data_IF_484440802787
#
_entry.id   IF_484440802787
#
_cell.length_a   1.000
_cell.length_b   1.000
_cell.length_c   1.000
_cell.angle_alpha   90.00
_cell.angle_beta   90.00
_cell.angle_gamma   90.00
#
_symmetry.space_group_name_H-M   'P 1'
#
loop_
_entity.id
_entity.type
_entity.pdbx_description
1 polymer ?
#
# COMPACT_ATOMS: atom_id res chain seq x y z
N UNK A 1 13.88 6.55 -0.33
CA UNK A 1 13.85 7.75 -1.32
C UNK A 1 14.03 9.29 -0.96
N UNK A 2 12.80 9.37 0.27
CA UNK A 2 12.61 10.98 0.96
C UNK A 2 14.23 11.41 1.50
N UNK A 3 14.69 10.43 2.34
CA UNK A 3 16.49 10.42 3.26
C UNK A 3 17.27 10.94 1.82
N UNK A 4 17.47 10.79 0.58
CA UNK A 4 18.22 10.96 -0.19
C UNK A 4 17.95 12.62 -0.81
N UNK A 5 17.06 12.79 -0.86
CA UNK A 5 16.22 14.18 -1.28
C UNK A 5 16.93 15.31 -0.27
N UNK A 6 16.24 14.92 1.05
CA UNK A 6 16.94 16.11 2.08
C UNK A 6 18.48 16.06 2.79
N UNK A 7 18.76 15.10 1.82
CA UNK A 7 20.46 15.27 2.10
C UNK A 7 20.96 16.00 0.94
N UNK A 8 20.85 16.03 -0.64
CA UNK A 8 20.66 16.70 -1.56
C UNK A 8 19.98 18.44 -1.54
N UNK A 9 19.18 18.03 -0.93
CA UNK A 9 18.86 19.73 -0.43
C UNK A 9 19.41 20.43 0.39
N UNK A 10 19.68 19.82 1.82
CA UNK A 10 20.52 20.76 2.45
C UNK A 10 21.93 20.65 2.19
N UNK A 11 22.43 19.51 0.86
CA UNK A 11 23.79 20.29 0.14
C UNK A 11 23.57 21.17 -0.42
N UNK A 12 23.02 21.62 -1.37
CA UNK A 12 22.49 22.49 -2.38
C UNK A 12 22.16 23.97 -1.45
N UNK A 13 21.55 23.95 -0.32
CA UNK A 13 21.45 25.50 0.56
C UNK A 13 22.60 25.61 1.14
N UNK A 14 23.39 25.08 1.85
CA UNK A 14 24.84 24.97 2.38
C UNK A 14 26.09 25.40 0.73
N UNK A 15 25.68 25.22 -0.07
CA UNK A 15 26.50 25.23 -1.38
C UNK A 15 26.42 27.01 -1.83
N UNK A 16 24.89 27.16 -1.73
CA UNK A 16 24.43 28.32 -1.85
C UNK A 16 25.15 29.23 -0.95
N UNK A 17 24.99 29.24 0.51
CA UNK A 17 25.79 30.09 1.40
C UNK A 17 27.17 30.24 0.85
N UNK A 18 27.91 29.30 0.98
CA UNK A 18 29.36 29.13 0.66
C UNK A 18 29.57 29.85 -0.61
N UNK A 19 29.10 30.01 -1.76
CA UNK A 19 28.66 30.56 -2.68
C UNK A 19 28.44 32.40 -2.27
N UNK A 20 27.93 32.96 -1.78
CA UNK A 20 27.32 33.84 -1.27
C UNK A 20 28.93 34.47 -0.61
N UNK A 21 29.47 33.98 -0.07
CA UNK A 21 30.99 34.08 0.66
C UNK A 21 31.64 34.69 -0.59
N UNK A 22 31.89 33.40 -0.97
CA UNK A 22 33.20 33.56 -2.22
C UNK A 22 32.58 34.73 -3.20
N UNK A 23 31.55 35.07 -3.70
CA UNK A 23 31.20 36.08 -4.30
C UNK A 23 32.04 37.11 -4.69
N UNK A 24 32.59 37.91 -2.78
CA UNK A 24 33.70 38.60 -3.30
C UNK A 24 34.75 38.47 -3.94
N UNK A 25 35.42 37.71 -3.79
CA UNK A 25 36.65 37.24 -4.33
C UNK A 25 37.27 36.77 -5.91
N UNK A 26 35.90 37.19 -6.70
CA UNK A 26 36.36 37.00 -8.07
C UNK A 26 36.92 35.49 -8.36
N UNK A 27 36.83 34.27 -7.67
CA UNK A 27 37.85 33.24 -7.75
C UNK A 27 37.00 32.30 -8.79
N UNK A 28 37.62 31.66 -9.63
CA UNK A 28 36.73 30.86 -10.55
C UNK A 28 36.15 29.48 -9.87
N UNK A 29 36.74 29.42 -8.56
CA UNK A 29 36.32 28.29 -7.73
C UNK A 29 34.25 28.82 -7.06
N UNK A 30 34.50 30.06 -7.38
CA UNK A 30 32.78 30.67 -7.45
C UNK A 30 32.00 30.06 -8.36
N UNK A 31 32.06 29.90 -9.64
CA UNK A 31 31.25 29.12 -10.28
C UNK A 31 31.23 27.82 -9.95
N UNK A 32 32.15 27.08 -9.99
CA UNK A 32 32.39 25.80 -9.42
C UNK A 32 31.42 25.32 -8.37
N UNK A 33 31.25 26.26 -7.22
CA UNK A 33 30.56 26.28 -6.38
C UNK A 33 29.13 26.54 -6.58
N UNK A 34 28.62 27.08 -7.72
CA UNK A 34 27.25 27.89 -8.24
C UNK A 34 26.82 26.62 -8.84
N UNK A 35 27.28 26.26 -9.58
CA UNK A 35 26.92 25.09 -10.45
C UNK A 35 26.54 23.67 -9.73
N UNK A 36 27.71 23.30 -8.24
CA UNK A 36 27.36 22.18 -8.07
C UNK A 36 26.11 22.14 -7.17
N UNK A 37 26.14 23.58 -6.44
CA UNK A 37 24.38 24.01 -5.80
C UNK A 37 23.32 24.02 -6.94
N UNK A 38 23.44 24.67 -7.90
CA UNK A 38 22.57 24.62 -8.90
C UNK A 38 21.78 22.97 -9.17
N UNK A 39 23.15 22.33 -9.42
CA UNK A 39 22.84 20.76 -9.58
C UNK A 39 22.03 19.81 -8.79
N UNK A 40 22.63 20.22 -7.38
CA UNK A 40 22.31 19.39 -6.22
C UNK A 40 20.40 20.00 -5.93
N UNK A 41 20.22 21.16 -5.90
CA UNK A 41 18.68 21.58 -5.78
C UNK A 41 18.07 20.95 -6.88
N UNK A 42 18.41 20.87 -8.15
CA UNK A 42 17.55 20.26 -9.35
C UNK A 42 17.34 18.76 -9.03
N UNK A 43 18.43 18.02 -8.68
CA UNK A 43 18.33 16.56 -8.72
C UNK A 43 17.35 16.20 -6.99
N UNK A 44 17.47 16.98 -6.38
CA UNK A 44 16.19 17.25 -4.81
C UNK A 44 15.09 17.20 -5.36
N UNK A 45 15.05 18.50 -6.59
CA UNK A 45 13.36 18.74 -6.49
C UNK A 45 13.24 16.96 -7.22
N UNK A 46 13.79 16.88 -8.79
CA UNK A 46 13.46 15.94 -9.16
C UNK A 46 13.47 14.53 -8.44
N UNK A 47 13.96 14.20 -7.65
CA UNK A 47 13.65 13.03 -6.94
C UNK A 47 12.65 13.15 -5.73
N UNK A 48 12.43 14.58 -5.06
CA UNK A 48 10.94 14.30 -4.28
C UNK A 48 9.89 14.81 -5.95
N UNK A 49 9.75 15.26 -6.65
CA UNK A 49 8.81 14.86 -6.98
C UNK A 49 8.35 13.97 -7.99
N UNK A 50 9.33 12.99 -8.40
CA UNK A 50 9.27 11.17 -8.15
C UNK A 50 8.56 10.58 -7.52
N UNK A 51 9.22 10.59 -6.48
CA UNK A 51 8.70 9.89 -5.53
C UNK A 51 7.64 10.10 -4.64
N UNK A 52 6.79 11.72 -5.12
CA UNK A 52 6.03 11.85 -4.61
C UNK A 52 4.60 11.85 -5.74
N UNK A 53 5.18 11.59 -7.15
CA UNK A 53 4.74 10.84 -8.71
C UNK A 53 4.28 9.18 -8.33
N UNK A 54 4.60 8.81 -7.67
CA UNK A 54 5.21 6.94 -7.11
C UNK A 54 3.79 6.68 -6.26
N UNK A 55 2.22 6.64 -6.52
CA UNK A 55 1.43 6.89 -5.98
C UNK A 55 2.24 4.79 -5.72
N UNK A 56 1.88 4.38 -4.16
CA UNK A 56 1.92 2.66 -3.95
C UNK A 56 0.76 2.20 -4.20
N UNK A 57 1.36 1.08 -4.75
CA UNK A 57 -0.33 -0.27 -5.16
C UNK A 57 -0.72 -0.23 -3.89
N UNK A 58 -2.30 -0.34 -3.92
CA UNK A 58 -3.19 -0.99 -2.85
C UNK A 58 -2.55 -2.14 -2.87
N UNK A 59 -2.70 -2.39 -1.37
CA UNK A 59 -2.27 -3.65 -0.35
C UNK A 59 -3.59 -4.32 0.05
N UNK A 60 -4.12 -5.29 -0.18
CA UNK A 60 -5.26 -5.94 0.68
C UNK A 60 -4.68 -7.09 1.74
N UNK A 61 -4.76 -7.10 2.74
CA UNK A 61 -4.83 -8.47 3.35
C UNK A 61 -6.31 -8.79 3.61
N UNK A 62 -6.38 -9.77 4.09
CA UNK A 62 -7.37 -10.86 4.41
C UNK A 62 -7.36 -11.54 6.09
N UNK A 63 -7.69 -11.58 7.12
CA UNK A 63 -7.53 -11.95 7.96
C UNK A 63 -9.21 -12.34 8.86
N UNK A 64 -9.15 -13.22 9.20
CA UNK A 64 -10.21 -13.85 10.69
C UNK A 64 -10.14 -13.24 12.07
N UNK A 65 -10.95 -12.70 12.83
CA UNK A 65 -11.71 -12.43 13.90
C UNK A 65 -12.56 -13.41 14.55
N UNK A 66 -12.26 -14.13 15.43
CA UNK A 66 -13.22 -14.72 16.26
C UNK A 66 -13.17 -13.39 17.25
N UNK A 67 -14.81 -13.62 17.40
CA UNK A 67 -15.32 -12.99 18.70
C UNK A 67 -14.75 -13.85 20.13
N UNK A 68 -14.96 -13.28 20.80
CA UNK A 68 -14.44 -13.76 22.43
C UNK A 68 -15.66 -14.69 23.19
N UNK A 69 -16.41 -14.23 22.61
CA UNK A 69 -17.96 -15.35 22.91
C UNK A 69 -18.25 -16.63 21.91
N UNK A 70 -17.26 -16.83 20.79
CA UNK A 70 -17.17 -18.41 20.22
C UNK A 70 -17.98 -18.34 19.13
N UNK A 71 -19.01 -17.85 18.84
CA UNK A 71 -20.71 -17.85 18.52
C UNK A 71 -20.18 -16.80 16.87
N UNK A 72 -19.34 -15.59 16.71
CA UNK A 72 -19.45 -15.08 15.78
C UNK A 72 -18.09 -14.75 15.55
N UNK A 73 -17.45 -15.11 13.90
CA UNK A 73 -16.28 -14.98 13.36
C UNK A 73 -16.60 -13.94 12.34
N UNK A 74 -15.38 -13.10 12.06
CA UNK A 74 -15.47 -12.14 10.75
C UNK A 74 -14.59 -12.28 10.27
N UNK A 75 -14.71 -11.86 9.03
CA UNK A 75 -13.71 -12.18 7.97
C UNK A 75 -13.40 -10.54 7.88
N UNK A 76 -12.13 -10.21 7.89
CA UNK A 76 -11.77 -8.59 7.98
C UNK A 76 -10.94 -8.41 6.23
N UNK A 77 -11.48 -7.40 5.78
CA UNK A 77 -10.77 -7.41 4.14
C UNK A 77 -10.66 -6.03 4.30
N UNK A 78 -9.29 -5.46 4.63
CA UNK A 78 -8.27 -4.32 5.07
C UNK A 78 -7.33 -4.15 3.94
N UNK A 79 -7.39 -3.01 3.84
CA UNK A 79 -6.54 -1.93 3.08
C UNK A 79 -5.18 -1.56 3.59
N UNK A 80 -4.43 -1.82 3.70
CA UNK A 80 -2.84 -1.29 4.71
C UNK A 80 -2.57 -0.15 3.83
N UNK A 81 -2.83 -0.18 2.60
CA UNK A 81 -1.92 1.05 2.04
C UNK A 81 -2.89 2.11 1.86
N UNK A 82 -2.05 3.47 1.45
CA UNK A 82 -2.82 4.91 1.37
C UNK A 82 -4.00 4.88 0.41
N UNK A 83 -3.71 4.06 -0.92
CA UNK A 83 -4.09 3.91 -2.16
C UNK A 83 -5.45 3.28 -2.21
N UNK A 84 -6.35 3.33 -2.99
CA UNK A 84 -7.56 3.00 -2.92
C UNK A 84 -7.90 1.73 -3.75
N UNK A 85 -8.41 0.62 -2.88
CA UNK A 85 -8.44 -0.82 -4.16
C UNK A 85 -9.60 -1.07 -4.63
N UNK A 86 -9.79 -1.03 -5.69
CA UNK A 86 -11.26 -1.47 -6.67
C UNK A 86 -11.40 -2.95 -7.16
N UNK A 87 -12.54 -3.49 -7.40
CA UNK A 87 -12.75 -4.68 -7.54
C UNK A 87 -12.34 -5.49 -6.90
N UNK A 88 -12.18 -5.50 -5.83
CA UNK A 88 -12.07 -6.48 -5.05
C UNK A 88 -12.69 -7.74 -4.98
N UNK A 89 -12.33 -9.12 -5.41
CA UNK A 89 -12.86 -10.32 -5.49
C UNK A 89 -11.69 -10.95 -4.57
N UNK A 90 -12.61 -12.25 -3.75
CA UNK A 90 -12.31 -13.38 -3.19
C UNK A 90 -12.63 -14.58 -3.33
N UNK A 91 -12.08 -15.37 -3.79
CA UNK A 91 -12.75 -17.19 -3.96
C UNK A 91 -11.75 -17.67 -3.01
N UNK A 92 -12.45 -18.71 -2.37
CA UNK A 92 -11.81 -19.98 -2.11
C UNK A 92 -11.78 -21.44 -2.35
N UNK A 93 -10.27 -21.91 -2.27
CA UNK A 93 -10.07 -23.18 -3.13
C UNK A 93 -10.62 -24.41 -1.64
N UNK A 94 -12.31 -25.04 -1.98
CA UNK A 94 -12.72 -25.55 -0.71
C UNK A 94 -11.84 -27.23 -0.80
N UNK A 95 -11.76 -27.95 -0.11
CA UNK A 95 -11.45 -29.43 -0.38
C UNK A 95 -12.47 -30.07 -0.02
N UNK A 96 -12.60 -31.54 -0.18
CA UNK A 96 -13.79 -32.26 -0.85
C UNK A 96 -14.85 -31.91 0.71
N UNK A 97 -16.23 -31.84 0.19
CA UNK A 97 -16.83 -31.86 1.35
C UNK A 97 -16.94 -30.33 2.56
N UNK A 98 -16.28 -29.84 1.93
CA UNK A 98 -15.65 -28.38 3.34
C UNK A 98 -16.74 -27.36 2.79
N UNK A 99 -17.31 -27.03 3.70
CA UNK A 99 -18.48 -26.10 4.04
C UNK A 99 -17.62 -24.56 3.22
N UNK A 100 -18.57 -23.76 2.35
CA UNK A 100 -18.31 -22.63 2.12
C UNK A 100 -18.25 -21.35 3.24
N UNK A 101 -17.42 -21.12 3.31
CA UNK A 101 -16.86 -20.28 4.92
C UNK A 101 -17.79 -19.16 5.30
N UNK A 102 -18.47 -18.52 4.05
CA UNK A 102 -19.45 -17.58 3.84
C UNK A 102 -20.76 -17.64 3.37
N UNK A 103 -22.04 -17.55 4.16
CA UNK A 103 -22.55 -17.54 3.69
C UNK A 103 -22.95 -17.33 2.00
N UNK A 104 -23.82 -18.23 1.15
CA UNK A 104 -23.68 -17.85 -0.39
C UNK A 104 -24.58 -16.50 -0.78
N UNK A 105 -25.59 -16.05 -0.13
CA UNK A 105 -26.19 -15.49 0.03
C UNK A 105 -25.20 -14.30 -0.07
N UNK A 106 -24.66 -13.63 1.49
CA UNK A 106 -23.77 -12.76 1.69
C UNK A 106 -22.79 -12.75 0.94
N UNK A 107 -22.11 -13.86 0.26
CA UNK A 107 -21.14 -13.79 -0.68
C UNK A 107 -21.33 -13.35 -2.00
N UNK A 108 -22.53 -13.72 -2.78
CA UNK A 108 -23.21 -12.68 -3.87
C UNK A 108 -23.47 -11.32 -3.46
N UNK A 109 -24.13 -10.88 -2.43
CA UNK A 109 -24.57 -9.51 -2.59
C UNK A 109 -23.46 -8.71 -1.96
N UNK A 110 -21.86 -8.99 -1.60
CA UNK A 110 -20.70 -8.27 -1.08
C UNK A 110 -19.78 -8.44 -2.05
N UNK A 111 -19.60 -9.27 -3.03
CA UNK A 111 -18.43 -9.60 -4.00
C UNK A 111 -19.16 -9.29 -5.19
N UNK A 112 -18.11 -8.81 -5.88
CA UNK A 112 -17.02 -7.83 -5.83
C UNK A 112 -17.56 -6.93 -4.80
N UNK A 113 -16.41 -6.27 -4.38
CA UNK A 113 -16.41 -4.74 -3.55
C UNK A 113 -15.46 -3.99 -4.58
N UNK A 114 -16.53 -2.94 -4.63
CA UNK A 114 -15.98 -1.62 -5.56
C UNK A 114 -14.74 -1.38 -5.02
N UNK A 115 -15.18 -0.93 -3.78
CA UNK A 115 -13.47 -0.03 -3.26
C UNK A 115 -13.96 -0.27 -1.97
N UNK A 116 -12.49 -0.65 -1.30
CA UNK A 116 -12.40 -0.36 0.13
C UNK A 116 -11.15 1.17 0.36
N UNK A 117 -11.49 2.34 -0.06
CA UNK A 117 -10.86 3.58 0.99
C UNK A 117 -8.85 3.13 1.34
N UNK A 118 -8.00 3.80 1.13
CA UNK A 118 -6.67 3.73 1.67
C UNK A 118 -6.75 3.43 3.68
N UNK A 119 -6.24 2.74 4.09
CA UNK A 119 -6.26 2.51 5.41
C UNK A 119 -7.64 1.98 6.32
N UNK A 120 -8.55 2.15 5.03
CA UNK A 120 -9.85 0.83 5.58
C UNK A 120 -9.88 0.01 5.55
N UNK A 121 -11.44 -0.82 6.10
CA UNK A 121 -11.65 -2.07 6.04
C UNK A 121 -12.98 -2.22 5.82
N UNK A 122 -13.37 -3.57 5.38
CA UNK A 122 -14.68 -4.20 5.41
C UNK A 122 -14.99 -5.18 6.04
N UNK A 123 -15.75 -5.75 6.90
CA UNK A 123 -16.10 -6.53 7.98
C UNK A 123 -17.06 -7.77 7.25
N UNK A 124 -16.86 -8.82 7.13
CA UNK A 124 -17.97 -9.44 6.49
C UNK A 124 -18.40 -10.96 7.63
N UNK A 125 -19.58 -11.10 8.10
CA UNK A 125 -20.25 -12.08 9.39
C UNK A 125 -19.93 -13.49 8.51
N UNK A 126 -18.96 -13.92 9.22
CA UNK A 126 -18.83 -15.67 8.38
C UNK A 126 -19.58 -16.93 9.26
N UNK A 127 -20.10 -17.84 8.79
CA UNK A 127 -20.64 -19.22 9.99
C UNK A 127 -19.61 -20.29 9.36
N UNK A 128 -19.00 -20.82 10.45
CA UNK A 128 -18.09 -21.92 10.61
C UNK A 128 -18.86 -23.03 11.58
N UNK A 129 -18.72 -24.30 10.48
CA UNK A 129 -19.45 -25.38 11.39
C UNK A 129 -18.42 -25.46 12.60
N UNK A 130 -18.54 -26.25 13.33
CA UNK A 130 -17.90 -26.41 14.58
C UNK A 130 -16.93 -27.17 14.33
N UNK A 131 -17.02 -28.47 13.24
CA UNK A 131 -16.90 -29.58 12.91
C UNK A 131 -15.63 -29.72 11.89
N UNK A 132 -15.74 -28.36 11.04
CA UNK A 132 -15.20 -28.12 9.85
C UNK A 132 -13.75 -27.79 10.14
N UNK A 133 -12.85 -27.91 8.54
CA UNK A 133 -11.70 -27.72 8.32
C UNK A 133 -11.57 -26.00 8.66
N UNK A 134 -10.96 -25.66 9.90
CA UNK A 134 -10.71 -24.00 10.08
C UNK A 134 -10.10 -23.54 9.43
N UNK A 135 -9.11 -24.08 8.06
CA UNK A 135 -7.99 -23.61 7.19
C UNK A 135 -8.77 -23.58 6.10
N UNK A 136 -8.33 -22.22 4.96
CA UNK A 136 -9.00 -22.05 3.92
C UNK A 136 -8.33 -21.61 3.09
N UNK A 137 -8.16 -22.51 2.06
CA UNK A 137 -6.83 -21.66 0.81
C UNK A 137 -7.34 -20.42 -0.09
N UNK A 138 -7.29 -18.82 0.31
CA UNK A 138 -8.15 -17.98 -0.29
C UNK A 138 -7.34 -17.22 -1.65
N UNK A 139 -7.78 -16.70 -2.06
CA UNK A 139 -6.92 -16.42 -3.44
C UNK A 139 -8.01 -14.75 -3.85
N UNK A 140 -7.22 -13.41 -3.27
CA UNK A 140 -8.17 -12.65 -3.79
C UNK A 140 -7.60 -12.29 -4.41
N UNK A 141 -8.34 -10.76 -5.68
CA UNK A 141 -7.65 -10.30 -6.61
C UNK A 141 -8.32 -8.85 -6.49
N UNK A 142 -7.50 -7.70 -6.80
CA UNK A 142 -7.81 -6.25 -6.96
C UNK A 142 -7.34 -5.60 -7.89
N UNK A 143 -7.92 -4.21 -7.98
CA UNK A 143 -7.51 -3.34 -8.85
C UNK A 143 -7.00 -2.05 -8.20
N UNK A 144 -5.83 -1.34 -8.70
CA UNK A 144 -5.58 -0.27 -8.58
C UNK A 144 -6.35 1.09 -9.51
N UNK A 145 -6.52 2.21 -9.38
CA UNK A 145 -7.31 3.60 -9.87
C UNK A 145 -6.91 3.61 -11.38
N UNK A 146 -5.65 2.87 -11.40
CA UNK A 146 -5.45 2.81 -13.21
C UNK A 146 -6.00 1.27 -13.75
N UNK A 147 -6.56 0.58 -13.21
CA UNK A 147 -6.94 -0.58 -13.62
C UNK A 147 -5.71 -1.91 -13.56
N UNK A 148 -4.87 -1.42 -12.94
CA UNK A 148 -3.71 -2.29 -12.80
C UNK A 148 -4.23 -3.64 -12.15
N UNK A 149 -4.34 -4.93 -12.40
CA UNK A 149 -4.53 -5.68 -11.50
C UNK A 149 -3.24 -6.34 -10.71
N UNK A 150 -4.07 -7.27 -9.30
CA UNK A 150 -2.90 -7.57 -8.01
C UNK A 150 -3.76 -9.02 -7.97
N UNK A 151 -2.89 -10.14 -7.31
CA UNK A 151 -3.45 -11.54 -6.92
C UNK A 151 -2.76 -11.50 -5.60
N UNK A 152 -3.23 -12.09 -4.60
CA UNK A 152 -2.84 -13.04 -3.56
C UNK A 152 -3.31 -14.36 -3.27
N UNK A 153 -2.36 -15.43 -2.75
CA UNK A 153 -3.14 -16.31 -2.35
C UNK A 153 -2.68 -16.37 -1.12
N UNK A 154 -3.22 -17.13 -0.15
CA UNK A 154 -2.52 -17.27 1.52
C UNK A 154 -4.07 -18.15 1.91
N UNK A 155 -3.45 -18.90 3.00
CA UNK A 155 -4.33 -19.56 4.14
C UNK A 155 -4.93 -18.46 5.02
N UNK A 156 -5.99 -18.73 4.66
CA UNK A 156 -7.12 -18.20 6.13
C UNK A 156 -7.21 -18.94 6.90
N UNK A 157 -6.70 -18.96 8.59
CA UNK A 157 -7.49 -20.02 9.48
C UNK A 157 -8.30 -19.23 10.55
N UNK A 158 -9.61 -20.45 10.60
CA UNK A 158 -10.73 -19.68 11.06
C UNK A 158 -10.51 -20.19 12.71
#
# INVERSE_FOLDING_TARGET
>A
MHVVSYILGIIGVIGFFVASVFFYTHSTSFYCVVSISVTCSLLSTYFYWRSSTVKANPKITIYLINSLDGYESRLIIENTSNEDAYNINLTFKLKNNQPFPIPQKIYKETFPINIIDGKNRKEISTIIAADSDRSFNATWNWENEKGKRFSRKNIVNF
#
